data_IF_563559461661
#
_entry.id   IF_563559461661
#
_cell.length_a   1.000
_cell.length_b   1.000
_cell.length_c   1.000
_cell.angle_alpha   90.00
_cell.angle_beta   90.00
_cell.angle_gamma   90.00
#
_symmetry.space_group_name_H-M   'P 1'
#
loop_
_entity.id
_entity.type
_entity.pdbx_description
1 polymer ?
#
# COMPACT_ATOMS: atom_id res chain seq x y z
N UNK A 1 33.41 13.68 53.20
CA UNK A 1 32.37 12.76 51.55
C UNK A 1 31.60 13.55 51.33
N UNK A 2 31.89 14.27 50.03
CA UNK A 2 31.10 15.06 49.26
C UNK A 2 30.85 13.99 47.97
N UNK A 3 29.54 14.22 48.01
CA UNK A 3 29.26 13.21 46.56
C UNK A 3 28.70 14.50 45.60
N UNK A 4 29.27 14.76 44.43
CA UNK A 4 29.18 15.49 43.01
C UNK A 4 28.07 14.87 42.37
N UNK A 5 27.50 15.66 42.05
CA UNK A 5 26.12 15.32 41.33
C UNK A 5 26.91 15.93 39.89
N UNK A 6 26.52 15.39 39.06
CA UNK A 6 27.34 15.64 37.06
C UNK A 6 26.19 15.77 36.66
N UNK A 7 25.34 17.33 36.94
CA UNK A 7 24.25 17.76 36.23
C UNK A 7 24.93 17.93 34.99
N UNK A 8 24.44 17.19 33.57
CA UNK A 8 25.13 16.74 32.28
C UNK A 8 24.09 17.94 32.11
N UNK A 9 24.16 18.95 31.59
CA UNK A 9 23.86 20.44 30.96
C UNK A 9 23.47 19.77 29.56
N UNK A 10 22.13 19.45 28.56
CA UNK A 10 21.78 19.64 27.86
C UNK A 10 22.17 20.59 26.90
N UNK A 11 23.07 20.54 25.91
CA UNK A 11 23.35 21.64 24.99
C UNK A 11 22.28 22.92 24.86
N UNK A 12 22.16 23.99 24.85
CA UNK A 12 21.50 25.05 24.17
C UNK A 12 21.41 24.47 22.86
N UNK A 13 19.76 24.33 22.08
CA UNK A 13 19.31 24.73 20.90
C UNK A 13 20.16 25.79 20.02
N UNK A 14 20.46 25.98 19.86
CA UNK A 14 21.41 27.01 18.42
C UNK A 14 19.66 28.05 17.58
N UNK A 15 19.96 29.03 17.88
CA UNK A 15 18.94 29.91 16.61
C UNK A 15 18.88 29.02 14.89
N UNK A 16 19.92 27.98 14.71
CA UNK A 16 19.61 27.65 13.38
C UNK A 16 18.61 26.21 13.50
N UNK A 17 19.06 25.33 14.70
CA UNK A 17 18.04 24.18 15.07
C UNK A 17 16.73 24.81 15.01
N UNK A 18 16.59 26.44 15.62
CA UNK A 18 15.31 26.37 15.42
C UNK A 18 14.32 26.88 14.27
N UNK A 19 15.40 26.97 12.96
CA UNK A 19 15.18 27.84 11.91
C UNK A 19 14.76 26.65 11.15
N UNK A 20 15.71 25.85 11.07
CA UNK A 20 15.53 24.20 10.76
C UNK A 20 13.93 23.62 10.67
N UNK A 21 13.69 23.69 12.31
CA UNK A 21 12.18 23.03 12.32
C UNK A 21 11.50 23.81 11.80
N UNK A 22 11.34 25.22 12.02
CA UNK A 22 9.68 25.83 11.76
C UNK A 22 10.14 26.03 10.12
N UNK A 23 11.11 25.74 9.36
CA UNK A 23 10.91 25.10 8.26
C UNK A 23 10.83 23.48 7.78
N UNK A 24 10.76 22.85 8.32
CA UNK A 24 10.66 21.42 8.46
C UNK A 24 9.04 21.39 8.73
N UNK A 25 8.80 22.10 9.23
CA UNK A 25 7.59 22.17 9.93
C UNK A 25 6.38 22.67 8.86
N UNK A 26 6.05 23.85 8.20
CA UNK A 26 6.34 24.80 7.05
C UNK A 26 5.85 23.65 5.95
N UNK A 27 7.20 22.87 5.73
CA UNK A 27 6.71 21.84 4.41
C UNK A 27 5.72 20.61 4.79
N UNK A 28 6.06 20.55 5.93
CA UNK A 28 5.64 19.08 6.67
C UNK A 28 3.75 19.46 6.12
N UNK A 29 3.44 20.79 6.27
CA UNK A 29 2.15 21.56 6.58
C UNK A 29 1.56 21.22 5.06
N UNK A 30 2.87 22.02 4.23
CA UNK A 30 2.30 21.98 2.83
C UNK A 30 1.83 20.93 2.20
N UNK A 31 3.05 19.56 2.60
CA UNK A 31 2.46 18.50 2.24
C UNK A 31 1.35 18.04 2.39
N UNK A 32 1.20 18.28 3.90
CA UNK A 32 -0.41 17.29 4.40
C UNK A 32 -1.61 18.11 3.71
N UNK A 33 -1.23 19.43 3.15
CA UNK A 33 -2.37 19.92 2.40
C UNK A 33 -2.48 19.92 1.06
N UNK A 34 -1.32 19.77 0.28
CA UNK A 34 -1.26 18.96 -0.91
C UNK A 34 -2.10 17.36 -1.25
N UNK A 35 -1.89 16.63 0.07
CA UNK A 35 -2.04 15.28 0.32
C UNK A 35 -3.73 15.30 0.44
N UNK A 36 -4.09 16.75 1.35
CA UNK A 36 -5.36 16.70 1.30
C UNK A 36 -6.43 16.88 0.31
N UNK A 37 -5.75 17.86 -0.75
CA UNK A 37 -6.66 18.29 -2.18
C UNK A 37 -6.40 16.95 -2.77
N UNK A 38 -5.29 16.44 -2.98
CA UNK A 38 -5.26 15.11 -4.15
C UNK A 38 -6.20 14.30 -3.61
N UNK A 39 -6.44 13.83 -2.24
CA UNK A 39 -7.13 12.78 -1.90
C UNK A 39 -8.73 13.47 -2.18
N UNK A 40 -9.07 15.17 -1.65
CA UNK A 40 -10.60 15.07 -2.47
C UNK A 40 -10.31 15.52 -3.89
N UNK A 41 -9.70 15.71 -4.63
CA UNK A 41 -9.84 15.60 -6.12
C UNK A 41 -9.93 14.18 -6.07
N UNK A 42 -9.25 13.48 -5.99
CA UNK A 42 -9.50 11.67 -6.07
C UNK A 42 -10.69 11.14 -5.52
N UNK A 43 -11.95 11.78 -4.41
CA UNK A 43 -12.81 11.61 -4.09
C UNK A 43 -14.06 11.92 -4.92
N UNK A 44 -13.91 12.81 -5.92
CA UNK A 44 -14.54 13.26 -6.65
C UNK A 44 -14.09 12.39 -7.88
N UNK A 45 -12.90 12.08 -8.51
CA UNK A 45 -13.11 11.61 -9.46
C UNK A 45 -13.58 9.62 -8.91
N UNK A 46 -13.08 9.72 -7.64
CA UNK A 46 -14.06 7.58 -7.80
C UNK A 46 -15.51 7.84 -7.03
N UNK A 47 -15.94 9.23 -7.22
CA UNK A 47 -17.76 9.21 -7.15
C UNK A 47 -18.06 9.38 -8.68
N UNK A 48 -17.33 9.64 -9.36
CA UNK A 48 -17.93 9.24 -11.11
C UNK A 48 -17.10 8.13 -11.60
N UNK A 49 -16.29 6.91 -10.72
CA UNK A 49 -16.23 5.95 -11.27
C UNK A 49 -17.48 5.32 -11.65
N UNK A 50 -17.75 4.50 -12.67
CA UNK A 50 -18.86 2.99 -13.01
C UNK A 50 -17.85 1.63 -12.39
N UNK A 51 -17.71 1.91 -11.19
CA UNK A 51 -17.10 0.86 -10.58
C UNK A 51 -17.63 -0.71 -10.17
N UNK A 52 -16.98 -1.55 -10.68
CA UNK A 52 -17.85 -2.93 -10.53
C UNK A 52 -17.08 -3.69 -9.82
N UNK A 53 -17.57 -4.27 -8.77
CA UNK A 53 -16.62 -5.31 -7.83
C UNK A 53 -17.19 -6.68 -7.93
N UNK A 54 -15.93 -7.47 -7.61
CA UNK A 54 -16.28 -9.26 -8.22
C UNK A 54 -15.18 -10.12 -6.98
N UNK A 55 -15.82 -10.82 -6.32
CA UNK A 55 -15.65 -11.74 -5.30
C UNK A 55 -14.99 -11.10 -4.07
N UNK A 56 -15.96 -9.84 -3.46
CA UNK A 56 -16.02 -9.36 -2.27
C UNK A 56 -16.54 -10.22 -1.45
N UNK A 57 -17.49 -11.19 -1.44
CA UNK A 57 -17.55 -12.39 -0.46
C UNK A 57 -16.44 -12.80 0.13
N UNK A 58 -15.56 -13.43 -1.06
CA UNK A 58 -14.33 -13.56 -0.25
C UNK A 58 -13.51 -13.26 0.87
N UNK A 59 -13.47 -11.61 0.48
CA UNK A 59 -12.79 -10.60 1.60
C UNK A 59 -13.82 -10.65 2.69
N UNK A 60 -15.24 -10.48 2.67
CA UNK A 60 -16.11 -9.99 3.56
C UNK A 60 -16.46 -11.22 4.51
N UNK A 61 -15.98 -12.36 4.14
CA UNK A 61 -16.66 -13.56 4.97
C UNK A 61 -15.43 -13.38 6.41
N UNK A 62 -14.04 -13.12 6.04
CA UNK A 62 -13.06 -13.13 6.74
C UNK A 62 -13.07 -11.84 7.74
N UNK A 63 -13.35 -11.08 7.00
CA UNK A 63 -13.79 -9.60 7.90
C UNK A 63 -15.20 -9.46 8.69
N UNK A 64 -16.01 -10.23 8.36
CA UNK A 64 -17.01 -10.78 9.43
C UNK A 64 -16.78 -11.55 10.34
N UNK A 65 -15.49 -12.83 10.36
CA UNK A 65 -15.20 -13.27 11.08
C UNK A 65 -14.37 -12.52 11.54
N UNK A 66 -13.27 -11.43 11.72
CA UNK A 66 -12.52 -10.73 12.31
C UNK A 66 -11.09 -11.46 12.17
N UNK A 67 -11.06 -12.47 11.31
CA UNK A 67 -9.80 -13.43 10.70
C UNK A 67 -8.93 -12.10 10.48
N UNK A 68 -7.34 -12.01 10.49
CA UNK A 68 -6.64 -10.56 9.98
C UNK A 68 -6.26 -10.95 8.48
N UNK A 69 -6.28 -10.55 7.41
CA UNK A 69 -6.17 -10.88 6.29
C UNK A 69 -4.77 -10.19 5.71
N UNK A 70 -3.99 -10.13 4.63
CA UNK A 70 -3.09 -9.26 3.82
C UNK A 70 -3.41 -9.23 2.64
N UNK A 71 -4.27 -8.24 2.25
CA UNK A 71 -4.40 -8.04 0.66
C UNK A 71 -2.74 -7.33 -0.11
N UNK A 72 -2.87 -8.44 -1.19
CA UNK A 72 -1.99 -8.45 -1.95
C UNK A 72 -2.44 -7.72 -3.36
N UNK A 73 -1.48 -6.66 -3.67
CA UNK A 73 -2.17 -5.63 -5.19
C UNK A 73 -0.70 -5.51 -5.90
N UNK A 74 -0.99 -5.20 -7.20
CA UNK A 74 -0.08 -4.53 -7.82
C UNK A 74 0.10 -3.22 -7.62
N UNK A 75 2.14 -2.81 -6.94
CA UNK A 75 1.63 -1.43 -6.93
C UNK A 75 1.29 -0.36 -8.18
N UNK A 76 1.50 -0.53 -9.22
CA UNK A 76 0.91 0.17 -10.30
C UNK A 76 -0.26 0.70 -10.09
N UNK A 77 -1.10 -0.76 -9.84
CA UNK A 77 -2.58 -0.94 -10.26
C UNK A 77 -3.39 -0.53 -8.95
N UNK A 78 -2.62 -0.33 -7.44
CA UNK A 78 -3.08 -0.20 -6.40
C UNK A 78 -3.78 0.94 -5.78
N UNK A 79 -3.78 2.08 -6.52
CA UNK A 79 -4.90 3.28 -6.45
C UNK A 79 -6.44 3.10 -6.06
N UNK A 80 -6.56 2.33 -7.00
CA UNK A 80 -8.30 1.99 -7.05
C UNK A 80 -8.78 1.05 -6.10
N UNK A 81 -7.63 -0.33 -5.19
CA UNK A 81 -8.25 -1.26 -4.40
C UNK A 81 -8.16 -0.05 -3.36
N UNK A 82 -6.91 0.53 -2.85
CA UNK A 82 -6.91 1.81 -1.70
C UNK A 82 -7.79 2.53 -1.67
N UNK A 83 -8.78 3.10 -2.48
CA UNK A 83 -9.31 4.05 -2.38
C UNK A 83 -11.00 2.80 -1.97
N UNK A 84 -11.14 2.06 -2.78
CA UNK A 84 -12.03 0.78 -2.17
C UNK A 84 -11.94 0.16 -1.06
N UNK A 85 -10.86 0.16 -0.41
CA UNK A 85 -10.99 -0.35 0.73
C UNK A 85 -10.64 0.70 1.84
N UNK A 86 -11.30 1.91 1.55
CA UNK A 86 -10.85 2.84 2.41
C UNK A 86 -12.00 2.96 3.56
N UNK A 87 -11.53 2.80 5.00
CA UNK A 87 -12.46 2.87 5.73
C UNK A 87 -12.38 1.79 6.71
N UNK A 88 -11.88 0.51 6.22
CA UNK A 88 -11.50 -0.94 6.49
C UNK A 88 -9.77 -0.44 7.84
N UNK A 89 -9.83 -1.62 8.95
CA UNK A 89 -9.25 -0.68 9.90
C UNK A 89 -7.45 -1.77 9.04
N UNK A 90 -7.25 -1.33 7.72
CA UNK A 90 -5.65 -1.85 7.47
C UNK A 90 -4.45 -1.13 7.43
N UNK A 91 -3.31 -1.78 7.74
CA UNK A 91 -2.31 -1.22 7.84
C UNK A 91 -1.13 -1.50 6.23
N UNK A 92 -1.28 -0.52 5.70
CA UNK A 92 -0.16 -0.52 4.60
C UNK A 92 1.28 -0.27 4.96
N UNK A 93 2.20 -1.73 4.60
CA UNK A 93 3.51 -1.58 4.26
C UNK A 93 4.01 -0.55 3.40
N UNK A 94 4.90 0.79 3.94
CA UNK A 94 5.62 0.88 2.93
C UNK A 94 7.36 0.86 3.45
N UNK A 95 7.63 0.30 2.03
CA UNK A 95 9.52 -0.17 2.43
C UNK A 95 10.20 1.05 2.01
N UNK A 96 11.56 0.90 2.17
CA UNK A 96 12.55 1.63 2.22
C UNK A 96 12.80 2.34 0.63
N UNK A 97 12.08 2.22 0.38
CA UNK A 97 12.97 1.84 -1.26
C UNK A 97 13.11 3.78 -1.93
N UNK A 98 14.26 4.22 -2.54
CA UNK A 98 14.06 5.32 -3.11
C UNK A 98 13.59 5.27 -4.49
N UNK A 99 12.02 6.05 -4.43
CA UNK A 99 10.98 6.26 -5.46
C UNK A 99 11.55 7.31 -6.34
N UNK A 100 12.09 7.17 -7.57
CA UNK A 100 12.51 7.71 -8.27
C UNK A 100 14.64 8.23 -8.83
N UNK A 101 14.87 8.81 -9.81
CA UNK A 101 16.61 9.11 -9.95
C UNK A 101 16.70 10.64 -9.27
N UNK A 102 16.22 11.29 -8.87
CA UNK A 102 15.80 12.50 -8.67
C UNK A 102 15.55 12.23 -6.87
N UNK A 103 16.53 12.44 -5.59
CA UNK A 103 16.15 12.18 -4.86
C UNK A 103 15.35 13.37 -3.63
N UNK A 104 15.61 14.28 -3.95
CA UNK A 104 14.65 15.11 -3.44
C UNK A 104 13.08 15.45 -3.75
N UNK A 105 12.98 14.87 -5.46
CA UNK A 105 11.59 14.93 -6.04
C UNK A 105 10.97 12.87 -5.19
N UNK A 106 12.03 12.18 -5.39
CA UNK A 106 11.66 10.69 -4.69
C UNK A 106 10.85 10.79 -3.44
N UNK A 107 11.46 11.90 -2.42
CA UNK A 107 11.31 12.47 -1.09
C UNK A 107 10.09 12.78 -0.92
N UNK A 108 9.44 13.57 -1.68
CA UNK A 108 8.11 14.50 -1.73
C UNK A 108 7.37 13.82 -2.30
N UNK A 109 7.20 12.85 -3.08
CA UNK A 109 6.33 11.93 -3.51
C UNK A 109 6.23 10.75 -2.40
N UNK A 110 7.53 10.32 -2.08
CA UNK A 110 6.77 9.13 -0.63
C UNK A 110 5.90 10.08 0.63
N UNK A 111 6.40 11.37 0.67
CA UNK A 111 5.45 11.97 1.61
C UNK A 111 4.30 12.69 1.68
N UNK A 112 3.72 12.56 0.53
CA UNK A 112 2.89 12.74 -0.09
C UNK A 112 1.91 11.68 -0.39
N UNK A 113 2.14 10.62 -0.71
CA UNK A 113 1.93 9.17 -0.59
C UNK A 113 1.06 9.29 0.85
N UNK A 114 2.41 8.89 1.71
CA UNK A 114 2.16 8.22 2.90
C UNK A 114 0.95 9.40 3.33
N UNK A 115 0.81 10.82 3.48
CA UNK A 115 0.11 11.66 3.96
C UNK A 115 -1.52 11.24 3.73
N UNK A 116 -1.26 11.07 2.18
CA UNK A 116 -2.63 10.67 1.15
C UNK A 116 -3.26 9.37 1.50
N UNK A 117 -2.54 8.37 2.48
CA UNK A 117 -2.93 7.40 2.52
C UNK A 117 -3.35 7.30 4.39
N UNK A 118 -2.90 8.44 5.04
CA UNK A 118 -3.22 8.70 6.68
C UNK A 118 -4.62 9.47 6.49
N UNK A 119 -4.73 10.18 5.55
CA UNK A 119 -6.14 10.96 5.30
C UNK A 119 -7.01 10.11 4.68
N UNK A 120 -7.05 8.88 3.96
CA UNK A 120 -7.88 7.82 3.94
C UNK A 120 -8.04 7.13 5.27
N UNK A 121 -7.59 7.30 5.94
CA UNK A 121 -7.88 6.44 6.84
C UNK A 121 -6.77 5.36 7.41
N UNK A 122 -5.53 4.86 6.75
CA UNK A 122 -5.05 3.98 6.93
C UNK A 122 -3.74 4.00 7.50
N UNK A 123 -3.35 3.31 8.83
CA UNK A 123 -2.45 2.98 9.85
C UNK A 123 -1.24 2.83 8.40
N UNK A 124 0.21 3.72 8.39
CA UNK A 124 0.97 3.48 7.79
C UNK A 124 2.17 3.12 8.53
N UNK A 125 2.55 2.05 7.90
CA UNK A 125 3.88 1.20 8.39
C UNK A 125 5.20 2.12 7.54
N UNK A 126 5.86 3.04 7.59
CA UNK A 126 6.63 3.36 7.10
C UNK A 126 8.23 2.48 7.32
N UNK A 127 8.62 1.92 6.80
CA UNK A 127 10.01 0.67 6.91
C UNK A 127 11.13 2.08 7.16
N UNK A 128 11.24 3.52 6.41
CA UNK A 128 12.04 4.51 6.37
C UNK A 128 12.11 4.89 7.50
N UNK A 129 11.06 4.94 8.76
CA UNK A 129 11.74 5.01 9.87
C UNK A 129 12.61 3.82 11.02
N UNK A 130 12.59 2.71 10.54
CA UNK A 130 13.25 1.92 11.31
C UNK A 130 14.51 1.90 10.67
N UNK A 131 15.69 1.37 11.44
CA UNK A 131 17.07 1.42 11.55
C UNK A 131 17.49 0.60 10.53
N UNK A 132 16.78 -0.50 9.98
CA UNK A 132 16.83 -1.19 8.47
C UNK A 132 15.43 -1.46 8.12
N UNK A 133 15.04 -2.23 7.08
CA UNK A 133 14.15 -2.51 6.04
C UNK A 133 13.91 -3.81 7.19
N UNK A 134 14.55 -4.75 7.40
CA UNK A 134 14.46 -6.27 8.05
C UNK A 134 13.36 -6.09 9.91
N UNK A 135 13.94 -4.89 10.26
CA UNK A 135 13.55 -4.26 11.37
C UNK A 135 11.57 -4.10 11.03
N UNK A 136 11.44 -3.00 9.73
CA UNK A 136 10.05 -2.57 9.50
C UNK A 136 9.60 -3.79 9.14
N UNK A 137 9.96 -4.93 8.19
CA UNK A 137 8.96 -6.12 8.27
C UNK A 137 8.91 -6.84 9.44
N UNK A 138 9.65 -6.93 10.47
CA UNK A 138 9.22 -7.55 12.13
C UNK A 138 7.80 -6.46 12.74
N UNK A 139 7.83 -5.08 12.49
CA UNK A 139 6.77 -4.61 12.42
C UNK A 139 6.02 -4.92 11.95
N UNK A 140 5.46 -5.35 10.93
CA UNK A 140 4.97 -5.68 10.11
C UNK A 140 3.99 -6.92 10.42
N UNK A 141 4.86 -8.42 10.62
CA UNK A 141 4.42 -9.50 11.15
C UNK A 141 3.97 -9.31 12.55
N UNK A 142 4.59 -8.58 13.41
CA UNK A 142 4.23 -8.55 14.74
C UNK A 142 2.64 -7.59 15.29
N UNK A 143 1.91 -6.53 13.74
CA UNK A 143 0.79 -6.22 13.79
C UNK A 143 -0.14 -7.10 12.96
N UNK A 144 0.42 -7.84 12.31
CA UNK A 144 -0.28 -9.09 11.50
C UNK A 144 -0.68 -10.23 12.07
N UNK A 145 -0.10 -10.84 13.35
CA UNK A 145 -0.06 -11.39 14.35
C UNK A 145 -1.07 -11.22 15.47
N UNK A 146 -0.94 -9.84 16.01
CA UNK A 146 -1.67 -9.19 16.60
C UNK A 146 -2.92 -8.88 16.66
N UNK A 147 -3.74 -9.73 14.93
CA UNK A 147 -4.80 -9.81 14.82
C UNK A 147 -5.12 -8.58 13.75
N UNK A 148 -4.58 -7.65 13.24
CA UNK A 148 -4.40 -6.40 12.26
C UNK A 148 -4.48 -7.10 10.78
N UNK A 149 -5.48 -6.46 9.99
CA UNK A 149 -5.28 -6.22 8.51
C UNK A 149 -4.52 -5.72 7.87
N UNK A 150 -3.74 -6.41 6.78
CA UNK A 150 -2.44 -5.26 6.07
C UNK A 150 -2.77 -5.34 4.40
N UNK A 151 -2.09 -4.29 3.73
CA UNK A 151 -1.93 -4.47 2.34
C UNK A 151 -0.51 -4.25 1.88
N UNK A 152 -0.45 -4.79 1.11
CA UNK A 152 1.33 -4.71 0.15
C UNK A 152 1.14 -4.95 -1.21
N UNK A 153 2.08 -4.41 -1.71
CA UNK A 153 2.44 -4.79 -2.74
C UNK A 153 2.95 -6.05 -3.43
N UNK A 154 3.01 -6.69 -4.32
CA UNK A 154 3.06 -7.73 -5.06
C UNK A 154 4.39 -7.35 -5.18
N UNK A 155 4.92 -6.77 -6.58
CA UNK A 155 5.95 -6.30 -7.23
C UNK A 155 7.46 -5.63 -6.47
N UNK A 156 6.60 -5.36 -5.07
CA UNK A 156 7.55 -4.48 -3.97
C UNK A 156 8.13 -3.09 -4.82
N UNK A 157 9.21 -2.70 -4.10
CA UNK A 157 9.71 -1.48 -4.37
C UNK A 157 10.80 -1.73 -5.45
N UNK A 158 10.45 -1.00 -6.47
CA UNK A 158 11.63 -1.24 -7.54
C UNK A 158 11.06 -2.02 -8.95
N UNK A 159 10.17 -3.34 -8.68
CA UNK A 159 9.89 -3.77 -9.66
C UNK A 159 10.70 -5.42 -9.79
N UNK A 160 11.11 -6.07 -10.75
CA UNK A 160 9.70 -5.37 -12.12
C UNK A 160 8.55 -5.79 -11.83
N UNK A 161 7.51 -4.95 -12.67
CA UNK A 161 6.19 -4.97 -12.79
C UNK A 161 5.74 -5.91 -12.84
N UNK A 162 4.64 -6.66 -12.54
CA UNK A 162 3.74 -7.52 -12.32
C UNK A 162 4.92 -9.32 -12.22
N UNK A 163 5.54 -8.91 -11.32
CA UNK A 163 6.39 -10.15 -10.59
C UNK A 163 6.70 -10.20 -9.35
N UNK A 164 5.71 -11.18 -8.69
CA UNK A 164 5.50 -11.13 -7.23
C UNK A 164 6.90 -11.62 -6.88
N UNK A 165 7.05 -10.58 -5.39
CA UNK A 165 8.31 -11.03 -4.62
C UNK A 165 7.53 -12.06 -3.37
N UNK A 166 8.97 -12.43 -3.57
CA UNK A 166 8.72 -13.92 -2.22
C UNK A 166 8.18 -12.79 -0.74
N UNK A 167 8.33 -11.91 -0.61
CA UNK A 167 7.59 -10.89 0.73
C UNK A 167 6.07 -11.17 1.10
N UNK A 168 5.43 -11.47 0.40
CA UNK A 168 4.05 -11.64 0.70
C UNK A 168 3.98 -12.98 1.16
N UNK A 169 4.24 -13.84 0.69
CA UNK A 169 4.02 -15.33 0.47
C UNK A 169 5.46 -15.35 2.16
N UNK A 170 6.09 -15.04 2.75
CA UNK A 170 6.92 -15.18 3.86
C UNK A 170 5.61 -14.51 5.23
N UNK A 171 5.83 -13.42 4.45
CA UNK A 171 4.57 -12.66 5.38
C UNK A 171 3.22 -13.60 5.71
N UNK A 172 3.14 -14.28 5.12
CA UNK A 172 1.62 -15.13 5.15
C UNK A 172 2.04 -16.39 5.76
N UNK A 173 3.08 -16.81 5.61
CA UNK A 173 4.07 -18.40 6.35
C UNK A 173 4.46 -18.08 7.71
N UNK A 174 4.67 -16.58 8.31
CA UNK A 174 5.34 -16.10 9.19
C UNK A 174 4.25 -15.91 10.06
N UNK A 175 3.00 -15.58 9.60
CA UNK A 175 1.38 -14.59 10.68
C UNK A 175 0.58 -16.01 10.22
N UNK A 176 0.18 -16.65 9.58
CA UNK A 176 -0.63 -17.78 9.11
C UNK A 176 -1.50 -16.66 8.69
N UNK A 177 -2.15 -15.74 8.39
CA UNK A 177 -2.95 -14.52 7.50
C UNK A 177 -2.91 -14.96 6.34
N UNK A 178 -4.91 -15.02 5.96
CA UNK A 178 -4.82 -15.17 4.28
C UNK A 178 -4.56 -14.09 3.37
N UNK A 179 -3.49 -14.45 2.28
CA UNK A 179 -3.49 -13.63 1.47
C UNK A 179 -4.74 -13.56 0.50
N UNK A 180 -4.97 -12.31 0.25
CA UNK A 180 -6.12 -11.71 -0.17
C UNK A 180 -5.65 -11.42 -1.89
N UNK A 181 -5.31 -11.53 -2.66
CA UNK A 181 -5.35 -11.47 -3.91
C UNK A 181 -6.31 -10.39 -4.46
N UNK A 182 -6.10 -9.13 -4.81
CA UNK A 182 -6.76 -8.12 -5.42
C UNK A 182 -6.23 -7.67 -7.02
N UNK A 183 -6.77 -8.08 -8.19
CA UNK A 183 -6.79 -7.16 -9.50
C UNK A 183 -7.47 -6.31 -9.41
N UNK A 184 -6.89 -5.09 -10.28
CA UNK A 184 -7.62 -3.64 -10.61
C UNK A 184 -7.58 -3.39 -11.76
N UNK A 185 -8.38 -3.00 -12.34
CA UNK A 185 -8.01 -2.24 -13.62
C UNK A 185 -9.49 -0.93 -14.32
N UNK A 186 -8.97 0.02 -15.11
CA UNK A 186 -9.81 0.85 -15.57
C UNK A 186 -9.63 1.60 -16.82
N UNK A 187 -9.97 1.94 -17.65
CA UNK A 187 -10.43 1.37 -18.75
C UNK A 187 -9.38 2.95 -19.46
N UNK A 188 -10.05 4.17 -18.65
CA UNK A 188 -9.07 5.36 -19.32
C UNK A 188 -8.54 6.11 -18.04
N UNK A 189 -7.16 6.02 -17.91
CA UNK A 189 -6.19 6.29 -16.78
C UNK A 189 -5.12 7.02 -17.39
N UNK A 190 -4.58 8.18 -16.79
CA UNK A 190 -3.05 8.46 -16.75
C UNK A 190 -1.88 7.52 -16.47
N UNK A 191 -1.34 7.10 -17.08
CA UNK A 191 -0.19 6.07 -16.65
C UNK A 191 0.95 6.94 -16.18
N UNK A 192 1.48 7.12 -15.57
CA UNK A 192 2.68 7.87 -14.91
C UNK A 192 3.88 7.04 -15.61
N UNK A 193 5.19 8.00 -15.94
CA UNK A 193 6.19 7.44 -16.43
C UNK A 193 7.34 6.70 -15.40
N UNK A 194 6.55 5.92 -14.53
CA UNK A 194 7.41 5.43 -13.51
C UNK A 194 8.04 3.78 -13.73
N UNK A 195 8.40 3.33 -12.67
CA UNK A 195 8.79 1.75 -13.25
C UNK A 195 7.67 0.82 -12.89
N UNK A 196 6.94 1.51 -12.04
CA UNK A 196 5.20 0.35 -11.78
C UNK A 196 4.22 0.76 -13.36
N UNK A 197 4.58 1.79 -13.86
CA UNK A 197 3.23 2.22 -14.45
C UNK A 197 2.18 3.18 -14.16
N UNK A 198 2.15 3.54 -12.78
CA UNK A 198 1.47 3.70 -11.69
C UNK A 198 0.54 4.53 -12.40
N UNK A 199 -0.96 4.16 -12.67
CA UNK A 199 -2.36 4.16 -13.05
C UNK A 199 -3.12 5.47 -11.88
N UNK A 200 -3.48 6.37 -12.96
CA UNK A 200 -4.62 7.35 -12.06
C UNK A 200 -5.95 7.41 -13.01
N UNK A 201 -7.04 7.46 -12.28
CA UNK A 201 -8.06 7.01 -13.18
C UNK A 201 -8.53 8.97 -14.20
N UNK A 202 -9.17 8.48 -15.00
CA UNK A 202 -9.75 9.72 -15.34
C UNK A 202 -11.07 10.13 -14.50
N UNK A 203 -12.31 10.76 -14.57
CA UNK A 203 -12.97 11.27 -14.11
C UNK A 203 -14.07 10.56 -15.36
N UNK A 204 -15.20 9.79 -14.71
CA UNK A 204 -16.31 9.06 -15.23
C UNK A 204 -15.86 7.57 -16.00
N UNK A 205 -14.47 7.49 -16.06
CA UNK A 205 -13.98 6.10 -16.48
C UNK A 205 -14.72 4.72 -15.67
N UNK A 206 -14.95 3.80 -16.69
CA UNK A 206 -15.38 2.95 -15.83
C UNK A 206 -14.08 1.72 -15.53
N UNK A 207 -14.54 1.40 -14.68
CA UNK A 207 -13.50 0.44 -13.03
C UNK A 207 -13.67 -0.79 -13.18
N UNK A 208 -12.99 -1.43 -12.86
CA UNK A 208 -13.44 -2.73 -12.07
C UNK A 208 -12.50 -3.30 -10.80
N UNK A 209 -13.01 -3.93 -10.16
CA UNK A 209 -12.16 -4.67 -9.00
C UNK A 209 -12.74 -6.19 -8.86
N UNK A 210 -11.31 -7.02 -9.04
CA UNK A 210 -11.66 -8.67 -8.78
C UNK A 210 -10.86 -9.10 -7.89
N UNK A 211 -11.41 -9.33 -6.82
CA UNK A 211 -11.32 -10.13 -5.08
C UNK A 211 -11.32 -11.25 -5.52
N UNK A 212 -9.72 -11.96 -5.36
CA UNK A 212 -9.45 -13.41 -5.34
C UNK A 212 -10.03 -14.05 -3.99
N UNK A 213 -10.12 -15.14 -4.50
CA UNK A 213 -10.41 -16.38 -3.16
C UNK A 213 -8.99 -16.29 -2.10
N UNK A 214 -8.68 -16.28 -0.38
CA UNK A 214 -7.99 -16.73 0.23
C UNK A 214 -7.42 -17.71 -0.20
N UNK A 215 -5.75 -17.11 -0.02
CA UNK A 215 -4.71 -18.16 -0.20
C UNK A 215 -3.83 -18.38 0.89
N UNK A 216 -3.69 -19.79 1.76
CA UNK A 216 -3.42 -19.64 2.27
C UNK A 216 -1.92 -20.69 2.13
N UNK A 217 -0.70 -20.12 2.91
CA UNK A 217 0.83 -20.43 3.08
C UNK A 217 0.90 -21.42 4.10
N UNK A 218 1.39 -22.77 4.05
CA UNK A 218 1.86 -23.52 5.22
C UNK A 218 2.65 -22.83 6.11
N UNK A 219 2.93 -22.81 7.28
CA UNK A 219 3.74 -22.71 8.04
C UNK A 219 5.00 -23.61 8.03
N UNK A 220 4.85 -24.74 7.74
CA UNK A 220 6.33 -25.70 7.01
C UNK A 220 6.36 -25.45 6.00
N UNK A 221 6.00 -24.66 5.35
CA UNK A 221 6.64 -24.45 4.35
C UNK A 221 8.25 -24.08 4.01
N UNK A 222 8.82 -24.75 3.42
CA UNK A 222 10.28 -24.21 3.62
C UNK A 222 11.07 -22.72 2.81
N UNK A 223 11.49 -22.51 2.73
CA UNK A 223 12.50 -21.48 1.70
C UNK A 223 12.27 -21.88 0.13
N UNK A 224 12.74 -22.94 -0.06
CA UNK A 224 12.72 -23.52 -1.68
C UNK A 224 11.22 -23.78 -1.74
N UNK A 225 9.81 -23.39 -1.69
CA UNK A 225 8.73 -23.67 -2.04
C UNK A 225 8.06 -22.45 -1.80
N UNK A 226 8.87 -21.20 -1.20
CA UNK A 226 8.34 -19.99 -0.98
C UNK A 226 8.40 -19.04 -2.19
N UNK A 227 9.40 -19.58 -3.57
CA UNK A 227 9.39 -18.92 -4.83
C UNK A 227 8.25 -19.78 -5.69
N UNK A 228 7.85 -20.77 -5.15
CA UNK A 228 6.70 -21.30 -6.39
C UNK A 228 5.36 -21.21 -5.31
N UNK A 229 5.26 -20.76 -4.12
CA UNK A 229 4.00 -20.15 -4.17
C UNK A 229 3.92 -18.87 -4.50
N UNK A 230 5.04 -18.31 -4.35
CA UNK A 230 5.01 -16.70 -5.32
C UNK A 230 4.31 -16.63 -6.64
N UNK A 231 4.49 -17.57 -7.81
CA UNK A 231 4.58 -17.45 -8.73
C UNK A 231 2.78 -18.07 -8.70
N UNK A 232 2.74 -19.02 -8.01
CA UNK A 232 0.89 -19.17 -8.11
C UNK A 232 0.26 -17.83 -7.88
N UNK A 233 0.58 -17.25 -6.91
CA UNK A 233 -0.06 -15.63 -6.31
C UNK A 233 0.38 -14.84 -7.65
N UNK A 234 1.14 -14.65 -8.37
CA UNK A 234 1.55 -14.16 -9.71
C UNK A 234 0.52 -14.50 -10.46
N UNK A 235 0.43 -15.73 -11.11
CA UNK A 235 -0.69 -16.42 -11.75
C UNK A 235 -2.21 -15.99 -11.51
N UNK A 236 -2.58 -15.60 -10.24
CA UNK A 236 -3.79 -15.42 -9.36
C UNK A 236 -4.01 -13.99 -9.54
N UNK A 237 -3.15 -12.94 -9.22
CA UNK A 237 -2.88 -11.79 -9.65
C UNK A 237 -2.66 -11.34 -10.62
N UNK A 238 -2.71 -12.44 -12.22
CA UNK A 238 -2.30 -11.34 -13.37
C UNK A 238 -4.09 -11.93 -13.69
N UNK A 239 -4.52 -13.18 -13.30
CA UNK A 239 -5.77 -13.51 -14.02
C UNK A 239 -6.88 -12.49 -13.86
N UNK A 240 -6.97 -12.37 -12.04
CA UNK A 240 -7.68 -11.32 -11.56
C UNK A 240 -7.61 -9.75 -12.08
N UNK A 241 -6.54 -9.97 -12.71
CA UNK A 241 -6.29 -8.49 -13.70
C UNK A 241 -6.83 -8.35 -14.71
N UNK A 242 -6.44 -9.45 -15.38
CA UNK A 242 -7.41 -9.53 -16.90
C UNK A 242 -8.97 -9.80 -16.69
N UNK A 243 -9.71 -10.54 -15.51
CA UNK A 243 -10.93 -10.77 -14.95
C UNK A 243 -11.46 -8.85 -15.18
N UNK A 244 -10.59 -7.66 -14.53
CA UNK A 244 -10.85 -6.67 -14.10
C UNK A 244 -10.86 -5.86 -15.51
N UNK A 245 -10.12 -6.05 -16.07
CA UNK A 245 -9.53 -5.77 -17.64
C UNK A 245 -10.89 -5.72 -18.54
N UNK A 246 -11.17 -7.39 -18.61
CA UNK A 246 -12.66 -7.47 -19.56
C UNK A 246 -13.76 -7.06 -18.89
N UNK A 247 -14.23 -6.82 -17.67
CA UNK A 247 -15.03 -5.79 -16.79
C UNK A 247 -14.96 -4.30 -17.68
N UNK A 248 -14.02 -3.51 -16.72
CA UNK A 248 -13.29 -2.13 -17.18
C UNK A 248 -13.92 -2.06 -18.72
N UNK A 249 -13.52 -2.71 -19.81
CA UNK A 249 -13.27 -2.79 -21.21
C UNK A 249 -14.68 -3.29 -21.96
N UNK A 250 -15.69 -3.93 -20.86
CA UNK A 250 -16.66 -4.02 -21.95
C UNK A 250 -17.44 -3.60 -22.33
N UNK A 251 -17.50 -3.53 -23.43
CA UNK A 251 -19.05 -2.28 -23.64
C UNK A 251 -20.48 -2.19 -23.14
N UNK A 252 -20.73 -1.23 -22.95
CA UNK A 252 -21.89 -1.01 -22.43
C UNK A 252 -23.39 -1.28 -23.66
N UNK A 253 -23.78 -2.88 -23.17
CA UNK A 253 -24.83 -2.71 -24.02
C UNK A 253 -25.68 -1.80 -23.97
N UNK A 254 -26.14 -1.05 -24.48
CA UNK A 254 -27.18 0.29 -24.27
C UNK A 254 -28.34 -0.26 -24.38
N UNK A 255 -29.43 -0.59 -23.52
CA UNK A 255 -30.42 -0.45 -23.37
C UNK A 255 -31.04 0.36 -23.80
N UNK A 256 -31.67 -0.22 -25.48
CA UNK A 256 -32.78 -0.17 -25.82
C UNK A 256 -33.87 0.30 -24.88
#
# INVERSE_FOLDING_TARGET
MASTTDVRRRPARTAGDVFLTVRDRALAGAIWLFALAAVALFRVADATLDLRVFGYEHLGILLRARRPVLIVVWHGKGLLPVFFLQGLPLVVYSSQNRVGRIPPLSHLVRQLTLASLTHLGYQVLDAARFASESRGVIRFLQHLSGGHSGVIAADGPGGPIFQVKPGAAYVARKTGVALIPVGAAMRDVLALDSWDRFEIPQPFTRAAISIGEPLFIPEDADDETLPVLSDQLETVLNDLTAQAEVEAFAETARAQ
#
